data_IF_647256237629
#
_entry.id   IF_647256237629
#
_cell.length_a   1.000
_cell.length_b   1.000
_cell.length_c   1.000
_cell.angle_alpha   90.00
_cell.angle_beta   90.00
_cell.angle_gamma   90.00
#
_symmetry.space_group_name_H-M   'P 1'
#
loop_
_entity.id
_entity.type
_entity.pdbx_description
1 polymer ?
#
# COMPACT_ATOMS: atom_id res chain seq x y z
N UNK A 1 26.11 12.57 -10.51
CA UNK A 1 24.94 12.40 -10.04
C UNK A 1 24.21 13.80 -9.47
N UNK A 2 23.98 14.75 -10.40
CA UNK A 2 23.32 16.04 -9.35
C UNK A 2 22.90 15.91 -8.13
N UNK A 3 23.19 16.29 -6.88
CA UNK A 3 22.48 16.28 -6.06
C UNK A 3 21.74 17.16 -5.73
N UNK A 4 21.41 18.81 -6.87
CA UNK A 4 20.31 19.84 -6.62
C UNK A 4 19.03 19.59 -6.51
N UNK A 5 18.36 18.32 -6.34
CA UNK A 5 16.96 18.47 -5.88
C UNK A 5 16.73 18.19 -4.93
N UNK A 6 17.82 18.05 -3.67
CA UNK A 6 17.05 16.93 -2.84
C UNK A 6 16.88 17.92 -1.55
N UNK A 7 17.67 19.21 -1.83
CA UNK A 7 17.57 20.23 -0.76
C UNK A 7 17.03 21.67 -1.32
N UNK A 8 15.74 21.84 -0.01
CA UNK A 8 14.54 22.60 -1.01
C UNK A 8 15.54 24.30 -0.86
N UNK A 9 14.80 25.34 -2.11
CA UNK A 9 15.45 26.39 -2.05
C UNK A 9 15.46 27.21 -0.74
N UNK A 10 16.39 27.64 -0.23
CA UNK A 10 16.14 27.86 1.44
C UNK A 10 16.18 29.48 1.42
N UNK A 11 15.43 30.43 1.20
CA UNK A 11 14.99 31.78 1.39
C UNK A 11 15.19 32.31 2.59
N UNK A 12 16.06 32.31 3.40
CA UNK A 12 16.24 33.05 4.72
C UNK A 12 15.86 34.69 4.55
N UNK A 13 14.18 35.05 4.79
CA UNK A 13 13.44 36.19 4.66
C UNK A 13 14.85 37.59 5.61
N UNK A 14 15.01 38.57 4.69
CA UNK A 14 15.81 39.50 5.07
C UNK A 14 15.67 40.17 6.05
N UNK A 15 14.91 40.08 7.13
CA UNK A 15 14.70 40.89 8.06
C UNK A 15 15.36 41.26 9.66
N UNK A 16 16.67 39.77 9.22
CA UNK A 16 17.52 39.41 10.76
C UNK A 16 18.63 39.86 11.20
N UNK A 17 18.74 41.29 9.78
CA UNK A 17 20.49 41.99 10.29
C UNK A 17 20.89 42.88 11.44
N UNK A 18 20.03 42.98 12.14
CA UNK A 18 20.52 43.68 13.51
C UNK A 18 20.20 42.82 15.17
N UNK A 19 21.19 41.92 15.73
CA UNK A 19 21.78 42.08 16.60
C UNK A 19 22.79 41.07 17.01
N UNK A 20 23.40 41.11 17.72
CA UNK A 20 25.20 40.24 17.63
C UNK A 20 24.72 38.49 18.11
N UNK A 21 25.42 38.00 16.99
CA UNK A 21 25.47 36.56 17.13
C UNK A 21 25.20 35.72 15.82
N UNK A 22 25.27 36.57 14.50
CA UNK A 22 24.48 36.45 13.69
C UNK A 22 24.59 35.22 12.39
N UNK A 23 25.79 34.48 12.76
CA UNK A 23 26.26 32.95 12.55
C UNK A 23 25.41 31.87 13.58
N UNK A 24 25.25 32.18 14.47
CA UNK A 24 24.69 30.97 15.57
C UNK A 24 23.45 30.91 15.26
N UNK A 25 22.52 32.19 15.57
CA UNK A 25 21.31 32.47 14.73
C UNK A 25 20.53 31.97 13.66
N UNK A 26 21.40 32.33 12.56
CA UNK A 26 21.00 31.36 11.15
C UNK A 26 21.59 30.24 11.39
N UNK A 27 22.23 29.30 12.02
CA UNK A 27 22.46 28.31 11.76
C UNK A 27 21.64 27.53 12.92
N UNK A 28 20.77 28.16 13.88
CA UNK A 28 19.80 27.71 14.85
C UNK A 28 18.74 27.74 13.98
N UNK A 29 17.87 28.80 13.28
CA UNK A 29 17.04 29.07 12.42
C UNK A 29 17.00 27.68 10.88
N UNK A 30 18.56 27.88 10.34
CA UNK A 30 18.67 26.43 9.26
C UNK A 30 18.66 25.76 10.05
N UNK A 31 18.86 24.63 10.96
CA UNK A 31 18.86 23.78 11.57
C UNK A 31 17.24 23.33 12.21
N UNK A 32 16.55 24.39 12.63
CA UNK A 32 15.15 24.14 13.00
C UNK A 32 14.39 23.72 11.33
N UNK A 33 14.15 24.68 10.29
CA UNK A 33 13.38 24.42 9.25
C UNK A 33 14.74 23.22 8.95
N UNK A 34 15.31 22.64 8.72
CA UNK A 34 15.68 21.59 8.34
C UNK A 34 15.43 20.07 9.29
N UNK A 35 15.16 20.24 10.41
CA UNK A 35 14.52 19.55 11.14
C UNK A 35 13.15 19.08 11.33
N UNK A 36 12.55 20.62 10.88
CA UNK A 36 11.14 20.68 10.47
C UNK A 36 10.92 19.93 9.07
N UNK A 37 11.63 19.83 8.03
CA UNK A 37 11.51 19.63 6.85
C UNK A 37 11.84 17.47 6.78
N UNK A 38 13.09 17.54 7.87
CA UNK A 38 13.65 15.93 7.68
C UNK A 38 11.87 15.27 8.39
N UNK A 39 11.42 15.99 10.27
CA UNK A 39 10.62 15.34 10.64
C UNK A 39 9.07 15.07 9.97
N UNK A 40 8.66 16.39 8.94
CA UNK A 40 7.50 15.91 7.73
C UNK A 40 7.63 15.30 6.66
N UNK A 41 9.39 15.45 6.13
CA UNK A 41 9.61 14.11 5.51
C UNK A 41 9.41 12.58 6.02
N UNK A 42 9.36 12.44 6.85
CA UNK A 42 9.37 11.47 7.96
C UNK A 42 8.19 10.73 8.16
N UNK A 43 7.10 11.89 8.61
CA UNK A 43 6.23 12.05 9.07
C UNK A 43 4.69 11.79 7.66
N UNK A 44 5.64 11.80 6.49
CA UNK A 44 4.99 11.17 4.93
C UNK A 44 5.41 10.09 4.39
N UNK A 45 6.05 9.04 5.53
CA UNK A 45 6.39 7.72 5.19
C UNK A 45 5.56 6.69 5.94
N UNK A 46 5.15 5.91 5.03
CA UNK A 46 3.98 5.29 5.85
C UNK A 46 4.50 4.05 5.43
N UNK A 47 4.81 2.86 6.41
CA UNK A 47 5.18 1.56 6.47
C UNK A 47 4.45 0.54 6.52
N UNK A 48 4.09 -0.59 6.16
CA UNK A 48 3.14 -1.64 6.66
C UNK A 48 4.05 -3.17 6.68
N UNK A 49 4.31 -3.50 7.40
CA UNK A 49 5.59 -4.70 7.43
C UNK A 49 4.27 -5.91 6.92
N UNK A 50 5.00 -7.52 7.35
CA UNK A 50 4.56 -8.11 6.29
C UNK A 50 3.44 -9.18 6.92
N UNK A 51 3.74 -8.88 8.15
CA UNK A 51 2.48 -9.84 8.88
C UNK A 51 1.66 -8.67 9.67
N UNK A 52 0.28 -9.04 9.49
CA UNK A 52 -0.70 -7.82 9.82
C UNK A 52 -1.23 -8.62 11.40
N UNK A 53 -1.40 -7.59 12.01
CA UNK A 53 -2.42 -7.80 13.19
C UNK A 53 -3.69 -9.12 12.56
N UNK A 54 -4.04 -10.36 13.62
CA UNK A 54 -5.05 -10.51 13.69
C UNK A 54 -6.27 -9.75 14.16
N UNK A 55 -7.70 -9.72 13.73
CA UNK A 55 -8.33 -8.65 13.98
C UNK A 55 -9.22 -9.49 14.78
N UNK A 56 -9.47 -8.34 16.08
CA UNK A 56 -10.31 -8.66 16.85
C UNK A 56 -12.14 -8.74 16.55
N UNK A 57 -12.66 -9.21 17.77
CA UNK A 57 -14.32 -9.25 17.86
C UNK A 57 -14.99 -8.16 17.56
N UNK A 58 -14.37 -6.83 18.47
CA UNK A 58 -14.82 -5.69 18.43
C UNK A 58 -13.73 -5.25 19.01
N UNK A 59 -13.63 -3.65 19.19
CA UNK A 59 -12.42 -2.76 18.80
C UNK A 59 -13.63 -1.37 19.65
N UNK A 60 -12.44 -0.59 20.57
CA UNK A 60 -12.91 0.50 21.42
C UNK A 60 -12.89 1.64 20.48
N UNK A 61 -13.64 3.07 20.00
CA UNK A 61 -13.24 4.25 19.43
C UNK A 61 -12.27 5.03 20.31
N UNK A 62 -11.18 5.43 19.61
CA UNK A 62 -10.00 6.39 20.59
C UNK A 62 -10.33 7.89 20.34
N UNK A 63 -10.28 8.47 21.34
CA UNK A 63 -10.01 10.02 21.49
C UNK A 63 -9.14 10.66 20.04
N UNK A 64 -8.03 10.24 20.01
CA UNK A 64 -6.90 10.42 19.01
C UNK A 64 -7.17 10.04 17.59
N UNK A 65 -6.63 11.43 16.80
CA UNK A 65 -6.97 10.77 15.31
C UNK A 65 -5.64 10.26 15.01
N UNK A 66 -5.67 9.17 14.81
CA UNK A 66 -4.62 8.40 13.96
C UNK A 66 -4.41 8.72 12.59
N UNK A 67 -3.50 8.99 11.75
CA UNK A 67 -3.13 9.26 10.07
C UNK A 67 -2.67 8.11 9.49
N UNK A 68 -2.56 6.75 10.36
CA UNK A 68 -1.55 6.13 9.42
C UNK A 68 -1.97 4.19 10.16
N UNK A 69 -2.26 3.67 9.58
CA UNK A 69 -2.74 2.31 9.84
C UNK A 69 -1.57 1.13 11.01
N UNK A 70 -0.46 1.77 10.80
CA UNK A 70 0.29 1.07 11.96
C UNK A 70 0.94 0.08 11.00
N UNK A 71 1.92 -0.36 11.74
CA UNK A 71 2.77 -1.13 11.34
C UNK A 71 2.44 -2.58 10.77
N UNK A 72 1.63 -2.89 11.76
CA UNK A 72 0.97 -3.76 11.25
C UNK A 72 -0.83 -4.35 11.20
N UNK A 73 -1.21 -2.30 10.67
CA UNK A 73 -2.60 -2.29 10.79
C UNK A 73 -3.19 -2.73 11.22
N UNK A 74 -2.72 -2.56 12.69
CA UNK A 74 -3.49 -1.81 14.08
C UNK A 74 -4.57 -1.10 14.22
N UNK A 75 -4.23 0.02 13.58
CA UNK A 75 -5.33 1.26 14.07
C UNK A 75 -6.41 1.30 12.42
N UNK A 76 -6.31 0.43 11.82
CA UNK A 76 -7.46 0.45 10.16
C UNK A 76 -8.80 0.41 10.58
N UNK A 77 -9.17 -0.56 11.82
CA UNK A 77 -10.54 -0.65 12.65
C UNK A 77 -10.76 0.88 13.06
N UNK A 78 -9.71 1.82 13.81
CA UNK A 78 -10.32 2.69 14.68
C UNK A 78 -10.79 3.85 13.02
N UNK A 79 -9.91 3.94 12.63
CA UNK A 79 -9.62 4.72 11.22
C UNK A 79 -10.46 4.32 10.66
N UNK A 80 -11.51 3.63 10.28
CA UNK A 80 -12.20 3.10 9.40
C UNK A 80 -13.57 3.77 10.10
N UNK A 81 -13.77 3.58 11.61
CA UNK A 81 -14.83 3.80 12.13
C UNK A 81 -14.59 4.97 12.98
N UNK A 82 -14.00 6.36 12.78
CA UNK A 82 -13.69 7.31 12.94
C UNK A 82 -13.83 7.89 11.79
N UNK A 83 -13.42 7.85 10.84
CA UNK A 83 -14.16 8.15 9.88
C UNK A 83 -15.80 8.76 9.54
N UNK A 84 -16.12 7.46 9.35
CA UNK A 84 -17.75 7.13 9.40
C UNK A 84 -18.00 8.02 10.72
N UNK A 85 -18.10 7.89 12.07
CA UNK A 85 -18.27 8.96 12.66
C UNK A 85 -18.66 9.93 12.41
N UNK A 86 -17.62 10.47 11.36
CA UNK A 86 -17.27 12.03 10.89
C UNK A 86 -18.02 12.44 9.93
N UNK A 87 -18.57 11.45 9.11
CA UNK A 87 -19.35 11.21 8.19
C UNK A 87 -18.41 11.60 7.07
N UNK A 88 -17.37 10.33 6.78
CA UNK A 88 -16.05 10.49 5.78
C UNK A 88 -16.29 9.83 4.82
N UNK A 89 -15.99 9.41 3.73
CA UNK A 89 -16.11 8.01 2.50
C UNK A 89 -15.01 7.37 2.70
N UNK A 90 -14.08 6.90 3.87
CA UNK A 90 -13.34 6.38 3.51
C UNK A 90 -13.78 4.47 3.70
N UNK A 91 -14.84 3.88 4.19
CA UNK A 91 -15.60 3.22 5.02
C UNK A 91 -16.13 2.43 3.44
N UNK A 92 -16.60 3.81 2.53
CA UNK A 92 -17.43 3.86 1.56
C UNK A 92 -16.63 3.34 0.33
N UNK A 93 -15.50 3.89 0.31
CA UNK A 93 -14.36 3.69 -0.50
C UNK A 93 -13.61 2.14 -0.61
N UNK A 94 -13.64 2.03 0.84
CA UNK A 94 -12.46 0.35 0.70
C UNK A 94 -14.10 -0.28 0.28
N UNK A 95 -14.78 -0.43 1.04
CA UNK A 95 -16.25 -0.81 1.11
C UNK A 95 -16.74 -1.57 -0.98
N UNK A 96 -16.45 -0.43 -1.61
CA UNK A 96 -16.66 -0.13 -2.77
C UNK A 96 -15.30 -1.27 -3.69
N UNK A 97 -14.31 -0.69 -3.64
CA UNK A 97 -12.66 -1.29 -4.26
C UNK A 97 -12.91 -3.31 -3.35
N UNK A 98 -13.12 -3.22 -2.51
CA UNK A 98 -13.51 -5.10 -1.79
C UNK A 98 -14.96 -5.46 -2.79
N UNK A 99 -15.78 -4.92 -3.37
CA UNK A 99 -16.65 -5.66 -3.47
C UNK A 99 -16.72 -5.63 -4.93
N UNK A 100 -15.91 -4.05 -5.87
CA UNK A 100 -15.69 -4.91 -7.55
C UNK A 100 -14.62 -5.52 -7.56
N UNK A 101 -13.26 -6.04 -6.69
CA UNK A 101 -12.29 -6.90 -6.89
C UNK A 101 -12.70 -8.51 -6.54
N UNK A 102 -13.31 -8.30 -5.02
CA UNK A 102 -13.38 -9.50 -4.21
C UNK A 102 -14.43 -9.98 -3.74
N UNK A 103 -15.72 -9.51 -4.03
CA UNK A 103 -17.23 -9.55 -4.38
C UNK A 103 -17.56 -9.18 -2.29
N UNK A 104 -16.86 -8.64 -1.56
CA UNK A 104 -17.27 -8.56 -0.11
C UNK A 104 -17.34 -6.87 0.26
N UNK A 105 -18.50 -6.69 0.81
CA UNK A 105 -18.44 -5.46 1.18
C UNK A 105 -18.19 -5.10 2.60
N UNK A 106 -17.39 -3.74 3.07
CA UNK A 106 -17.16 -3.98 4.31
C UNK A 106 -17.91 -2.66 5.18
N UNK A 107 -18.93 -2.69 6.40
CA UNK A 107 -19.39 -2.83 7.16
C UNK A 107 -19.25 -2.24 8.62
N UNK A 108 -19.28 -1.11 9.80
CA UNK A 108 -18.81 -1.02 10.97
C UNK A 108 -20.40 -1.09 11.55
N UNK A 109 -20.41 -2.10 12.65
CA UNK A 109 -21.50 -1.70 13.05
C UNK A 109 -20.90 -1.24 15.35
N UNK A 110 -22.01 -0.40 15.79
CA UNK A 110 -22.02 0.25 16.83
C UNK A 110 -22.34 -0.99 17.57
N UNK A 111 -21.77 -1.62 18.94
CA UNK A 111 -22.35 -2.14 20.04
C UNK A 111 -23.25 -0.93 20.81
N UNK A 112 -24.50 -1.68 21.29
CA UNK A 112 -25.37 -1.57 22.24
C UNK A 112 -25.73 -2.26 23.24
N UNK A 113 -25.75 -1.42 24.07
CA UNK A 113 -25.97 -2.24 25.56
C UNK A 113 -27.31 -3.02 25.64
N UNK A 114 -27.04 -4.09 26.61
CA UNK A 114 -28.42 -4.56 26.43
C UNK A 114 -29.89 -3.61 27.42
N UNK A 115 -29.17 -2.58 27.65
CA UNK A 115 -30.53 -1.52 28.27
C UNK A 115 -30.80 -0.71 27.13
N UNK A 116 -31.93 -0.49 26.95
CA UNK A 116 -32.70 0.37 25.91
C UNK A 116 -31.29 1.82 26.21
N UNK A 117 -31.34 2.68 25.01
CA UNK A 117 -30.09 4.07 24.88
C UNK A 117 -28.82 3.69 25.62
N UNK A 118 -28.25 2.71 26.06
CA UNK A 118 -26.80 3.00 26.28
C UNK A 118 -26.02 2.42 24.70
N UNK A 119 -25.55 3.41 24.51
CA UNK A 119 -23.92 3.62 23.26
C UNK A 119 -23.13 3.30 24.22
N UNK A 120 -22.14 2.29 23.81
CA UNK A 120 -21.20 1.66 24.06
C UNK A 120 -20.07 2.45 23.20
N UNK A 121 -18.58 2.78 23.80
CA UNK A 121 -17.82 2.97 23.02
C UNK A 121 -17.17 1.35 22.05
N UNK A 122 -18.03 0.76 21.93
CA UNK A 122 -17.31 -0.33 21.16
C UNK A 122 -18.18 -0.72 19.83
N UNK A 123 -17.23 -1.24 18.66
CA UNK A 123 -17.73 -1.44 17.35
C UNK A 123 -16.88 -2.46 16.99
N UNK A 124 -17.67 -3.09 15.99
CA UNK A 124 -17.51 -4.36 15.16
C UNK A 124 -17.06 -4.20 13.54
N UNK A 125 -16.43 -5.05 12.93
CA UNK A 125 -16.26 -4.47 11.54
C UNK A 125 -17.01 -5.97 10.87
N UNK A 126 -17.98 -5.47 10.42
CA UNK A 126 -18.50 -6.79 9.51
C UNK A 126 -18.43 -6.57 7.98
N UNK A 127 -18.46 -7.96 7.38
CA UNK A 127 -18.07 -8.29 6.27
C UNK A 127 -19.06 -9.27 5.44
N UNK A 128 -19.83 -8.50 4.52
CA UNK A 128 -20.72 -9.18 3.72
C UNK A 128 -20.21 -10.05 2.53
N UNK A 129 -20.44 -10.96 1.87
CA UNK A 129 -20.23 -11.62 1.05
C UNK A 129 -20.96 -11.96 0.15
N UNK A 130 -21.14 -11.33 -1.09
CA UNK A 130 -21.84 -11.10 -2.53
C UNK A 130 -22.33 -12.36 -3.08
N UNK A 131 -21.54 -13.55 -2.97
CA UNK A 131 -21.64 -14.93 -3.50
C UNK A 131 -22.36 -15.95 -2.49
N UNK A 132 -22.31 -16.12 -1.00
CA UNK A 132 -22.95 -16.53 -0.10
C UNK A 132 -23.80 -16.44 0.62
N UNK A 133 -23.90 -14.46 0.66
CA UNK A 133 -24.95 -13.63 0.93
C UNK A 133 -24.50 -13.90 2.51
N UNK A 134 -23.87 -14.23 2.95
CA UNK A 134 -23.67 -14.29 4.52
C UNK A 134 -22.46 -13.88 5.28
N UNK A 135 -22.71 -12.35 6.17
CA UNK A 135 -22.69 -11.10 7.06
C UNK A 135 -21.87 -12.29 8.16
N UNK A 136 -20.59 -11.89 8.56
CA UNK A 136 -19.80 -12.72 9.42
C UNK A 136 -18.84 -10.88 9.79
N UNK A 137 -18.03 -11.62 11.26
CA UNK A 137 -17.00 -10.39 11.33
C UNK A 137 -16.21 -10.87 11.47
N UNK A 138 -14.75 -9.46 10.34
CA UNK A 138 -14.16 -9.94 9.84
C UNK A 138 -13.12 -10.88 10.29
N UNK A 139 -13.41 -11.02 12.02
CA UNK A 139 -12.21 -12.31 12.38
C UNK A 139 -12.50 -13.77 11.89
N UNK A 140 -13.95 -13.77 11.00
CA UNK A 140 -14.45 -15.12 11.18
C UNK A 140 -14.35 -15.55 9.42
N UNK A 141 -13.70 -14.40 8.94
CA UNK A 141 -13.36 -14.13 7.58
C UNK A 141 -11.57 -14.83 7.37
N UNK A 142 -11.74 -15.02 6.32
CA UNK A 142 -10.64 -16.18 5.10
C UNK A 142 -9.41 -14.84 5.92
N UNK A 143 -8.15 -15.49 6.28
CA UNK A 143 -6.83 -14.81 6.61
C UNK A 143 -6.54 -13.69 6.02
N UNK A 144 -6.60 -14.00 4.67
CA UNK A 144 -6.46 -12.93 3.11
C UNK A 144 -7.08 -11.83 3.22
N UNK A 145 -8.26 -12.02 3.25
CA UNK A 145 -9.19 -10.36 3.75
C UNK A 145 -8.77 -9.89 4.95
N UNK A 146 -8.54 -9.88 5.68
CA UNK A 146 -8.17 -9.67 7.00
C UNK A 146 -6.91 -8.48 6.61
N UNK A 147 -5.48 -9.59 5.93
CA UNK A 147 -4.40 -9.42 6.13
C UNK A 147 -4.82 -7.86 5.28
N UNK A 148 -5.50 -7.76 4.00
CA UNK A 148 -5.75 -6.56 2.92
C UNK A 148 -6.12 -5.29 3.44
N UNK A 149 -7.00 -5.65 4.40
CA UNK A 149 -7.97 -4.69 4.76
C UNK A 149 -7.13 -3.09 5.49
N UNK A 150 -5.93 -3.30 5.72
CA UNK A 150 -5.36 -2.23 6.34
C UNK A 150 -4.33 -1.87 5.47
N UNK A 151 -4.37 -2.41 4.08
CA UNK A 151 -3.24 -2.00 3.21
C UNK A 151 -4.38 -1.22 2.05
N UNK A 152 -5.64 -1.77 1.79
CA UNK A 152 -6.83 -0.84 1.43
C UNK A 152 -7.03 0.44 1.61
N UNK A 153 -7.00 0.68 3.24
CA UNK A 153 -7.26 1.69 3.87
C UNK A 153 -6.31 2.45 3.73
N UNK A 154 -4.79 2.42 4.14
CA UNK A 154 -3.83 3.26 3.90
C UNK A 154 -3.79 3.94 2.56
N UNK A 155 -4.14 2.62 1.47
CA UNK A 155 -4.09 3.44 0.05
C UNK A 155 -4.73 4.61 -0.09
N UNK A 156 -6.24 4.82 0.49
CA UNK A 156 -7.60 5.53 0.36
C UNK A 156 -7.35 6.44 1.33
N UNK A 157 -6.50 6.32 2.11
CA UNK A 157 -6.47 7.45 3.53
C UNK A 157 -6.08 8.66 2.76
N UNK A 158 -6.53 9.77 3.06
CA UNK A 158 -5.98 11.23 3.07
C UNK A 158 -4.45 11.57 3.90
N UNK A 159 -4.23 11.54 3.21
CA UNK A 159 -1.93 11.78 4.00
C UNK A 159 -2.03 13.37 4.04
N UNK A 160 -3.32 14.08 3.47
CA UNK A 160 -3.08 15.68 3.25
C UNK A 160 -2.59 16.28 4.46
N UNK A 161 -1.46 17.32 4.23
CA UNK A 161 -1.47 18.07 5.50
C UNK A 161 -2.12 19.34 5.95
N UNK A 162 -2.35 19.39 7.56
CA UNK A 162 -3.27 19.86 8.18
C UNK A 162 -3.19 21.17 7.83
N UNK A 163 -4.37 21.98 7.58
CA UNK A 163 -4.74 23.44 7.13
C UNK A 163 -3.38 24.37 7.70
N UNK A 164 -2.72 24.01 9.11
CA UNK A 164 -2.62 25.09 10.15
C UNK A 164 -0.62 25.10 9.41
N UNK A 165 -0.98 24.79 8.52
CA UNK A 165 0.94 24.32 7.50
C UNK A 165 0.59 24.65 6.18
N UNK A 166 0.16 25.67 5.58
CA UNK A 166 -0.12 26.09 4.05
C UNK A 166 1.11 26.16 3.44
N UNK A 167 2.57 26.39 3.70
CA UNK A 167 3.83 26.16 3.11
C UNK A 167 4.44 25.12 3.17
N UNK A 168 3.84 24.15 3.58
CA UNK A 168 4.20 22.69 3.47
C UNK A 168 2.89 22.09 2.72
N UNK A 169 1.68 22.58 2.39
CA UNK A 169 1.01 21.95 1.15
C UNK A 169 1.84 21.94 0.08
N UNK A 170 2.93 22.54 -0.31
CA UNK A 170 4.13 22.66 -1.29
C UNK A 170 4.67 21.02 -1.44
N UNK A 171 4.95 20.62 -0.06
CA UNK A 171 5.50 19.39 -0.35
C UNK A 171 4.67 18.18 -0.89
N UNK A 172 5.11 17.49 -2.65
CA UNK A 172 4.45 16.73 -3.42
C UNK A 172 4.43 15.33 -3.22
N UNK A 173 5.13 14.81 -2.41
CA UNK A 173 5.09 13.64 -2.06
C UNK A 173 4.66 12.73 -0.62
N UNK A 174 3.87 11.52 -0.61
CA UNK A 174 3.95 10.91 0.39
C UNK A 174 4.07 8.77 -0.13
N UNK A 175 4.70 8.79 0.55
CA UNK A 175 5.45 7.02 0.17
C UNK A 175 4.88 6.42 0.73
N UNK A 176 3.84 4.84 0.46
CA UNK A 176 3.65 3.86 1.40
C UNK A 176 4.68 3.00 1.13
N UNK A 177 5.32 2.68 2.31
CA UNK A 177 6.02 1.14 1.60
C UNK A 177 5.34 -0.07 2.41
N UNK A 178 5.58 -0.79 1.65
CA UNK A 178 4.54 -2.28 2.10
C UNK A 178 4.85 -3.64 1.60
N UNK A 179 5.45 -4.14 2.88
CA UNK A 179 6.34 -5.70 2.53
C UNK A 179 5.26 -6.73 2.29
N UNK A 180 5.71 -7.56 1.64
CA UNK A 180 4.93 -8.57 0.85
C UNK A 180 3.15 -9.01 0.61
N UNK A 181 3.03 -7.98 0.26
CA UNK A 181 1.21 -7.23 0.73
C UNK A 181 0.53 -8.85 -0.28
N UNK A 182 0.67 -9.76 -1.17
CA UNK A 182 0.32 -11.06 -1.25
C UNK A 182 -0.01 -12.05 -0.54
N UNK A 183 0.98 -11.66 0.44
CA UNK A 183 0.76 -12.64 1.62
C UNK A 183 -0.67 -13.55 2.16
N UNK A 184 -1.00 -14.96 2.00
CA UNK A 184 -2.47 -15.01 2.95
C UNK A 184 -3.10 -14.82 1.70
N UNK A 185 -2.73 -14.45 0.10
CA UNK A 185 -4.24 -13.85 -0.76
C UNK A 185 -3.89 -15.27 -1.89
N UNK A 186 -5.28 -15.33 -2.45
CA UNK A 186 -5.77 -16.20 -3.24
C UNK A 186 -4.58 -15.79 -4.64
N UNK A 187 -3.96 -16.24 -5.30
CA UNK A 187 -3.57 -15.95 -7.09
C UNK A 187 -4.10 -14.57 -7.80
N UNK A 188 -5.59 -15.17 -7.72
CA UNK A 188 -6.39 -13.86 -8.50
C UNK A 188 -6.25 -12.34 -7.71
N UNK A 189 -6.18 -12.39 -6.44
CA UNK A 189 -6.49 -11.69 -5.49
C UNK A 189 -4.86 -10.35 -5.79
N UNK A 190 -4.19 -11.29 -5.84
CA UNK A 190 -2.93 -10.73 -5.62
C UNK A 190 -2.75 -9.64 -7.19
N UNK A 191 -2.88 -9.92 -7.66
CA UNK A 191 -3.04 -9.19 -9.08
C UNK A 191 -4.06 -7.99 -9.28
N UNK A 192 -5.40 -8.05 -8.34
CA UNK A 192 -5.88 -6.82 -7.81
C UNK A 192 -5.27 -5.68 -6.82
N UNK A 193 -4.25 -6.50 -6.38
CA UNK A 193 -3.46 -5.22 -5.25
C UNK A 193 -2.80 -4.28 -6.66
N UNK A 194 -2.61 -4.78 -7.73
CA UNK A 194 -1.53 -3.67 -8.16
C UNK A 194 -3.25 -2.58 -9.00
N UNK A 195 -4.69 -3.15 -9.35
CA UNK A 195 -5.14 -2.03 -9.03
C UNK A 195 -5.56 -1.22 -8.25
N UNK A 196 -5.64 -1.85 -6.94
CA UNK A 196 -5.59 -0.57 -5.75
C UNK A 196 -4.62 0.23 -5.49
N UNK A 197 -3.17 0.06 -6.35
CA UNK A 197 -2.13 0.83 -5.97
C UNK A 197 -2.49 2.10 -7.31
N UNK A 198 -2.54 1.53 -8.20
CA UNK A 198 -3.27 2.06 -9.22
C UNK A 198 -4.44 3.42 -9.06
N UNK A 199 -5.16 2.80 -8.62
CA UNK A 199 -6.41 3.55 -7.89
C UNK A 199 -5.71 4.48 -6.86
N UNK A 200 -4.98 4.05 -5.68
CA UNK A 200 -4.71 5.24 -5.00
C UNK A 200 -3.61 5.92 -5.57
N UNK A 201 -2.88 5.85 -6.51
CA UNK A 201 -1.75 7.11 -7.32
C UNK A 201 -2.79 8.04 -8.15
N UNK A 202 -3.79 7.68 -9.30
CA UNK A 202 -4.87 7.77 -9.71
C UNK A 202 -5.57 9.17 -8.48
N UNK A 203 -6.15 8.55 -7.64
CA UNK A 203 -6.85 9.67 -7.12
C UNK A 203 -6.23 11.20 -6.51
N UNK A 204 -5.22 11.41 -6.49
CA UNK A 204 -4.83 12.58 -6.48
C UNK A 204 -3.56 13.57 -7.45
N UNK A 205 -4.39 13.53 -8.41
CA UNK A 205 -4.16 14.67 -9.56
C UNK A 205 -4.06 16.00 -9.37
N UNK A 206 -4.51 16.57 -7.89
CA UNK A 206 -3.91 18.18 -7.50
C UNK A 206 -3.61 17.88 -5.96
N UNK A 207 -3.06 17.35 -5.57
CA UNK A 207 -2.51 17.01 -4.03
C UNK A 207 -1.15 16.71 -4.26
N UNK A 208 -0.48 16.48 -3.23
CA UNK A 208 0.55 15.80 -3.15
C UNK A 208 1.01 14.07 -3.79
N UNK A 209 1.50 13.81 -4.71
CA UNK A 209 1.22 12.34 -5.34
C UNK A 209 1.98 11.47 -4.24
N UNK A 210 1.32 10.57 -4.44
CA UNK A 210 0.86 9.53 -3.39
C UNK A 210 2.00 8.19 -4.46
N UNK A 211 3.13 7.82 -3.38
CA UNK A 211 4.03 6.97 -3.84
C UNK A 211 3.93 5.44 -3.67
N UNK A 212 4.37 4.85 -4.41
CA UNK A 212 4.43 3.11 -3.60
C UNK A 212 5.59 2.87 -3.76
N UNK A 213 6.18 1.66 -1.99
CA UNK A 213 7.43 0.96 -2.48
C UNK A 213 6.99 -0.18 -1.75
N UNK A 214 6.72 -0.98 -2.69
CA UNK A 214 6.06 -2.67 -2.65
C UNK A 214 7.62 -3.69 -2.95
N UNK A 215 7.78 -4.30 -1.36
CA UNK A 215 8.35 -5.66 -1.47
C UNK A 215 7.16 -6.73 -2.15
N UNK A 216 7.37 -7.94 -2.69
CA UNK A 216 6.28 -8.50 -3.62
C UNK A 216 7.31 -9.68 -4.27
N UNK A 217 6.46 -11.25 -4.04
CA UNK A 217 7.10 -12.30 -4.65
C UNK A 217 6.07 -12.44 -5.74
N UNK A 218 5.15 -11.77 -5.61
CA UNK A 218 4.06 -12.20 -6.72
C UNK A 218 4.22 -11.89 -7.99
N UNK A 219 4.66 -13.07 -8.79
CA UNK A 219 4.31 -13.41 -10.61
C UNK A 219 3.22 -12.08 -11.21
N UNK A 220 2.15 -12.86 -10.52
CA UNK A 220 0.70 -12.15 -10.45
C UNK A 220 0.54 -10.30 -10.38
N UNK A 221 1.00 -10.15 -9.41
CA UNK A 221 1.47 -8.38 -9.33
C UNK A 221 2.27 -7.54 -10.70
N UNK A 222 3.57 -8.36 -10.75
CA UNK A 222 4.10 -8.16 -11.84
C UNK A 222 3.34 -8.40 -13.37
N UNK A 223 2.90 -9.17 -13.64
CA UNK A 223 2.10 -9.43 -14.76
C UNK A 223 0.94 -8.05 -15.05
N UNK A 224 0.50 -7.87 -13.99
CA UNK A 224 -0.58 -6.73 -14.14
C UNK A 224 0.28 -5.60 -14.40
N UNK A 225 1.15 -5.86 -13.82
CA UNK A 225 1.78 -3.95 -13.64
C UNK A 225 2.59 -4.09 -15.45
N UNK A 226 3.04 -5.08 -15.91
CA UNK A 226 3.51 -4.81 -17.27
C UNK A 226 2.24 -4.71 -18.17
N UNK A 227 1.06 -5.50 -17.72
CA UNK A 227 -0.20 -5.18 -18.99
C UNK A 227 -1.01 -3.80 -18.22
N UNK A 228 -0.83 -3.33 -17.78
CA UNK A 228 -0.48 -2.03 -17.35
C UNK A 228 0.08 -0.59 -18.00
N UNK A 229 1.32 -1.20 -18.32
CA UNK A 229 2.41 -0.39 -19.42
C UNK A 229 2.16 -0.63 -20.69
N UNK A 230 2.31 -1.16 -20.67
CA UNK A 230 0.93 -2.18 -22.21
C UNK A 230 0.00 -1.22 -22.78
N UNK A 231 -1.31 -1.19 -21.56
CA UNK A 231 -2.33 -0.67 -21.95
C UNK A 231 -2.46 0.76 -21.24
N UNK A 232 -1.16 1.47 -21.55
CA UNK A 232 -1.08 3.22 -21.08
C UNK A 232 -1.64 3.62 -20.18
N UNK A 233 -1.82 2.76 -19.02
CA UNK A 233 -2.63 3.15 -17.81
C UNK A 233 -1.39 3.90 -16.71
N UNK A 234 -0.26 3.81 -16.75
CA UNK A 234 0.75 4.23 -15.97
C UNK A 234 1.99 4.24 -17.15
N UNK A 235 2.65 5.90 -17.17
CA UNK A 235 3.74 5.69 -17.71
C UNK A 235 5.10 5.15 -17.20
N UNK A 236 5.70 4.54 -18.11
CA UNK A 236 7.27 4.34 -17.86
C UNK A 236 7.89 4.54 -16.60
N UNK A 237 8.26 6.10 -17.11
CA UNK A 237 8.67 6.70 -16.15
C UNK A 237 8.35 6.92 -14.51
N UNK A 238 7.67 6.81 -14.02
CA UNK A 238 6.66 6.15 -13.21
C UNK A 238 6.59 4.86 -12.54
N UNK A 239 7.16 3.82 -12.90
CA UNK A 239 7.62 2.60 -12.47
C UNK A 239 9.10 2.69 -13.08
N UNK A 240 9.60 1.64 -11.59
CA UNK A 240 11.14 1.14 -11.71
C UNK A 240 10.57 -0.02 -10.08
N UNK A 241 11.58 -1.47 -11.42
CA UNK A 241 11.36 -2.91 -10.47
C UNK A 241 12.97 -2.95 -10.40
N UNK A 242 13.01 -3.24 -9.25
CA UNK A 242 14.12 -4.01 -8.69
C UNK A 242 14.34 -5.35 -8.02
N UNK A 243 14.92 -6.16 -8.68
CA UNK A 243 15.39 -7.58 -8.23
C UNK A 243 16.36 -7.55 -7.15
N UNK A 244 16.14 -8.28 -6.14
CA UNK A 244 17.21 -8.94 -5.54
C UNK A 244 18.07 -9.76 -5.38
N UNK A 245 19.05 -10.01 -5.81
CA UNK A 245 19.61 -11.47 -6.02
C UNK A 245 20.60 -11.86 -5.01
N UNK A 246 21.03 -12.98 -5.02
CA UNK A 246 22.49 -13.31 -4.23
C UNK A 246 23.67 -13.75 -5.12
N UNK A 247 24.75 -13.00 -4.98
CA UNK A 247 26.17 -13.63 -5.56
C UNK A 247 26.32 -14.42 -5.05
N UNK A 248 27.46 -15.32 -6.32
CA UNK A 248 28.10 -16.48 -6.15
C UNK A 248 29.33 -15.81 -4.91
N UNK A 249 29.39 -15.02 -4.17
CA UNK A 249 29.96 -14.53 -2.96
C UNK A 249 28.91 -14.49 -1.75
N UNK A 250 27.87 -14.79 -2.01
CA UNK A 250 27.16 -14.47 -0.45
C UNK A 250 26.48 -13.73 0.00
N UNK A 251 26.67 -12.08 -1.01
CA UNK A 251 26.42 -10.72 -0.83
C UNK A 251 24.54 -10.72 -1.46
N UNK A 252 23.98 -9.78 -1.18
CA UNK A 252 22.70 -9.49 -2.17
C UNK A 252 23.58 -8.15 -2.94
N UNK A 253 22.85 -8.39 -4.35
CA UNK A 253 23.22 -7.59 -5.19
C UNK A 253 21.53 -6.90 -5.68
N UNK A 254 21.31 -6.21 -6.06
CA UNK A 254 20.12 -5.02 -5.95
C UNK A 254 20.44 -4.66 -7.52
N UNK A 255 19.56 -5.51 -8.61
CA UNK A 255 19.69 -4.96 -10.04
C UNK A 255 18.36 -4.04 -10.45
N UNK A 256 17.98 -3.24 -11.27
CA UNK A 256 16.80 -2.92 -11.80
C UNK A 256 16.45 -3.67 -13.16
N UNK A 257 15.16 -4.21 -13.26
CA UNK A 257 14.52 -4.97 -14.40
C UNK A 257 14.08 -3.17 -15.35
N UNK A 258 15.36 -3.41 -16.29
CA UNK A 258 14.18 -2.76 -17.29
C UNK A 258 12.92 -3.39 -18.29
N UNK A 259 12.31 -2.89 -18.26
CA UNK A 259 10.59 -2.64 -19.15
C UNK A 259 10.42 -2.08 -19.89
N UNK A 260 10.32 -2.61 -21.37
CA UNK A 260 10.11 -1.97 -22.10
C UNK A 260 9.06 -1.52 -22.89
N UNK A 261 8.08 -0.60 -23.49
CA UNK A 261 6.80 -0.01 -23.98
C UNK A 261 6.21 -1.37 -24.31
N UNK A 262 6.42 -2.20 -24.65
CA UNK A 262 5.78 -3.56 -24.80
C UNK A 262 5.42 -4.59 -23.27
N UNK A 263 5.97 -4.05 -22.64
CA UNK A 263 5.99 -4.79 -21.20
C UNK A 263 6.95 -6.03 -21.21
N UNK A 264 8.06 -5.58 -21.89
CA UNK A 264 9.08 -6.60 -22.08
C UNK A 264 10.19 -6.62 -21.16
N UNK A 265 10.86 -7.75 -20.13
CA UNK A 265 12.12 -7.81 -19.74
C UNK A 265 13.02 -8.49 -19.99
N UNK A 266 14.41 -7.68 -20.71
CA UNK A 266 15.54 -8.20 -21.26
C UNK A 266 16.06 -9.24 -20.20
N UNK A 267 16.24 -8.27 -19.25
CA UNK A 267 17.36 -9.81 -18.30
C UNK A 267 16.38 -10.36 -17.04
N UNK A 268 15.36 -11.26 -17.31
CA UNK A 268 14.48 -12.27 -16.47
C UNK A 268 15.22 -12.69 -15.33
N UNK A 269 15.23 -12.54 -14.38
CA UNK A 269 16.21 -13.55 -13.09
C UNK A 269 15.79 -14.86 -12.85
N UNK A 270 16.42 -15.13 -13.08
CA UNK A 270 16.60 -17.19 -13.00
C UNK A 270 15.60 -17.58 -11.95
N UNK A 271 14.25 -18.10 -12.03
CA UNK A 271 13.91 -19.10 -11.30
C UNK A 271 12.57 -17.71 -11.23
N UNK A 272 12.42 -16.95 -11.14
CA UNK A 272 11.02 -16.19 -11.15
C UNK A 272 9.99 -16.60 -11.71
N UNK A 273 9.94 -17.57 -13.22
CA UNK A 273 9.03 -17.78 -14.10
C UNK A 273 9.27 -19.48 -14.56
N UNK A 274 10.55 -19.54 -14.12
CA UNK A 274 11.13 -20.70 -14.86
C UNK A 274 10.60 -22.14 -13.59
N UNK A 275 10.43 -21.90 -12.58
CA UNK A 275 9.81 -23.22 -12.01
C UNK A 275 8.42 -23.43 -11.70
N UNK A 276 7.10 -22.73 -12.02
CA UNK A 276 6.00 -23.22 -12.50
C UNK A 276 6.04 -23.70 -14.31
N UNK A 277 6.63 -23.49 -15.23
CA UNK A 277 7.25 -23.39 -16.61
C UNK A 277 7.63 -25.18 -16.60
N UNK A 278 8.75 -25.50 -16.12
CA UNK A 278 9.71 -26.42 -15.62
C UNK A 278 8.56 -27.44 -15.11
N UNK A 279 8.06 -27.59 -13.91
CA UNK A 279 6.78 -28.46 -13.26
C UNK A 279 5.72 -28.42 -14.58
N UNK A 280 5.58 -27.85 -15.42
CA UNK A 280 4.57 -28.01 -16.48
C UNK A 280 5.05 -28.99 -17.31
N UNK A 281 6.46 -28.68 -18.24
CA UNK A 281 7.54 -29.71 -18.72
C UNK A 281 7.32 -31.20 -18.31
N UNK A 282 7.77 -31.48 -16.66
CA UNK A 282 7.82 -32.28 -16.23
C UNK A 282 6.44 -32.98 -16.03
N UNK A 283 5.38 -32.28 -15.76
CA UNK A 283 3.85 -33.07 -15.86
C UNK A 283 3.86 -33.99 -17.31
N UNK A 284 3.81 -33.27 -18.02
CA UNK A 284 3.38 -33.60 -19.67
C UNK A 284 4.51 -34.74 -20.01
N UNK A 285 5.76 -34.24 -19.65
CA UNK A 285 6.84 -35.93 -19.56
C UNK A 285 6.64 -36.58 -19.00
N UNK A 286 5.81 -36.88 -17.68
CA UNK A 286 5.62 -37.60 -16.57
C UNK A 286 4.18 -38.49 -17.93
N UNK A 287 3.08 -37.51 -18.24
CA UNK A 287 1.78 -38.15 -18.32
C UNK A 287 2.20 -38.74 -19.72
N UNK A 288 3.26 -38.61 -21.46
CA UNK A 288 3.77 -39.54 -22.15
C UNK A 288 4.16 -40.74 -21.16
N UNK A 289 5.05 -41.06 -20.59
CA UNK A 289 5.53 -42.22 -20.30
C UNK A 289 4.61 -42.76 -19.51
N UNK A 290 3.49 -42.44 -19.04
CA UNK A 290 2.36 -43.10 -18.04
C UNK A 290 1.55 -43.62 -19.56
N UNK A 291 1.97 -43.11 -20.60
CA UNK A 291 0.33 -43.52 -21.76
C UNK A 291 -0.58 -43.15 -21.89
N UNK A 292 -1.01 -41.70 -21.45
CA UNK A 292 -1.58 -40.77 -21.76
C UNK A 292 -2.03 -40.68 -23.16
N UNK A 293 -3.01 -40.86 -23.85
CA UNK A 293 -3.58 -40.34 -25.37
C UNK A 293 -3.63 -38.59 -25.21
N UNK A 294 -3.23 -37.90 -26.07
CA UNK A 294 -2.83 -36.44 -26.31
C UNK A 294 -4.65 -35.88 -25.94
N UNK A 295 -5.47 -35.84 -24.71
CA UNK A 295 -6.05 -35.10 -24.02
C UNK A 295 -5.62 -33.92 -23.94
N UNK A 296 -5.42 -33.13 -24.98
CA UNK A 296 -5.11 -31.50 -24.93
C UNK A 296 -5.43 -30.90 -23.14
N UNK A 297 -4.22 -30.87 -23.03
CA UNK A 297 -4.68 -29.16 -21.42
C UNK A 297 -5.07 -28.31 -22.16
N UNK A 298 -6.10 -27.98 -21.08
CA UNK A 298 -6.75 -26.28 -21.50
C UNK A 298 -5.45 -25.93 -20.63
N UNK A 299 -4.68 -25.26 -20.94
CA UNK A 299 -4.02 -24.02 -20.79
C UNK A 299 -3.09 -23.55 -21.72
#
# INVERSE_FOLDING_TARGET
>A
MKFDKFLPDFRLTSDLREAMGKLEHVFYYFFLDLHRYFSFMANRIYYIGPFRRTPERAYRYKENAVNYVGHDGEFAPVILAQDRRMGGTLTERVSDWLRRHLNYSLEIEDLHGGTIDSQTDLFRLMVTDHVTQAKNNVIDMGHGLSQLIPIVVQTFMDDSPPDKYPRLRSFPFSLTVIEQPELHLHPAAQACLMDLFMEGIAHRRHAAAKSFLIETHSEHMLIRLRRYIVEEKIDLDDVAVYYTAKNGSGNNEVRRLEIDEYGHIEDWPEGFFEEDFSEVLALNKALRDKGGEEDIIPW
#
